data_IF_476121180874
#
_entry.id   IF_476121180874
#
_cell.length_a   1.000
_cell.length_b   1.000
_cell.length_c   1.000
_cell.angle_alpha   90.00
_cell.angle_beta   90.00
_cell.angle_gamma   90.00
#
_symmetry.space_group_name_H-M   'P 1'
#
loop_
_entity.id
_entity.type
_entity.pdbx_description
1 polymer ?
#
# COMPACT_ATOMS: atom_id res chain seq x y z
N UNK A 1 -4.43 15.29 19.25
CA UNK A 1 -4.23 14.37 18.16
C UNK A 1 -2.43 14.41 18.09
N UNK A 2 -1.36 13.25 17.67
CA UNK A 2 -0.24 13.73 17.64
C UNK A 2 -0.40 13.70 15.96
N UNK A 3 0.79 14.64 15.61
CA UNK A 3 1.41 14.76 14.22
C UNK A 3 2.40 13.55 14.03
N UNK A 4 2.07 13.04 12.88
CA UNK A 4 3.31 11.92 12.51
C UNK A 4 4.93 12.57 12.50
N UNK A 5 5.65 12.19 13.84
CA UNK A 5 7.34 12.43 13.85
C UNK A 5 7.72 12.58 12.59
N UNK A 6 9.10 13.37 11.38
CA UNK A 6 9.41 13.30 11.04
C UNK A 6 10.76 12.31 11.08
N UNK A 7 11.05 11.64 11.75
CA UNK A 7 11.79 10.93 11.92
C UNK A 7 11.53 9.68 13.08
N UNK A 8 11.85 7.99 12.90
CA UNK A 8 11.35 7.06 13.95
C UNK A 8 11.02 6.28 13.65
N UNK A 9 10.58 5.18 14.41
CA UNK A 9 10.00 3.81 13.82
C UNK A 9 8.43 4.48 12.89
N UNK A 10 7.46 5.28 14.02
CA UNK A 10 6.41 5.67 13.11
C UNK A 10 6.29 6.34 12.09
N UNK A 11 7.07 7.09 11.47
CA UNK A 11 7.27 7.82 10.75
C UNK A 11 7.80 6.67 9.42
N UNK A 12 8.85 5.59 9.61
CA UNK A 12 9.16 4.53 8.83
C UNK A 12 8.24 3.57 8.32
N UNK A 13 7.03 3.49 9.55
CA UNK A 13 6.24 2.36 9.16
C UNK A 13 5.24 3.12 8.30
N UNK A 14 4.87 4.28 8.22
CA UNK A 14 3.97 5.46 7.61
C UNK A 14 4.24 6.08 6.00
N UNK A 15 6.02 6.01 6.10
CA UNK A 15 6.44 6.45 4.75
C UNK A 15 7.31 5.50 3.96
N UNK A 16 7.31 4.50 3.90
CA UNK A 16 8.40 3.81 3.44
C UNK A 16 7.41 3.09 2.47
N UNK A 17 8.07 2.81 1.44
CA UNK A 17 7.51 2.18 0.02
C UNK A 17 8.35 0.91 -0.30
N UNK A 18 7.70 -0.07 -0.88
CA UNK A 18 8.24 -1.48 -1.50
C UNK A 18 8.54 -0.96 -2.48
N UNK A 19 9.97 -1.36 -2.96
CA UNK A 19 10.43 -1.41 -4.32
C UNK A 19 11.30 -2.30 -4.60
N UNK A 20 11.43 -2.74 -5.66
CA UNK A 20 12.79 -3.68 -6.50
C UNK A 20 14.24 -3.19 -5.96
N UNK A 21 14.49 -3.14 -4.81
CA UNK A 21 15.73 -2.96 -4.16
C UNK A 21 16.41 -3.83 -3.11
N UNK A 22 17.69 -4.36 -3.43
CA UNK A 22 18.49 -5.31 -1.99
C UNK A 22 18.20 -4.33 -0.60
N UNK A 23 17.55 -5.09 0.14
CA UNK A 23 17.45 -4.81 2.08
C UNK A 23 16.66 -3.27 1.68
N UNK A 24 16.82 -1.96 2.85
CA UNK A 24 17.01 -0.56 2.77
C UNK A 24 17.61 0.17 2.16
N UNK A 25 16.87 1.11 1.36
CA UNK A 25 16.93 2.62 1.24
C UNK A 25 16.92 3.57 1.71
N UNK A 26 17.33 4.58 1.17
CA UNK A 26 17.02 6.16 1.90
C UNK A 26 15.52 6.24 0.55
N UNK A 27 14.59 6.70 1.07
CA UNK A 27 13.38 7.02 0.48
C UNK A 27 13.51 8.40 -0.06
N UNK A 28 13.46 8.52 -1.80
CA UNK A 28 13.27 10.22 -1.51
C UNK A 28 12.68 11.17 -1.85
N UNK A 29 11.16 10.51 -0.93
CA UNK A 29 10.14 11.52 -0.51
C UNK A 29 10.88 12.16 0.80
N UNK A 30 11.96 12.07 1.27
CA UNK A 30 12.96 12.95 2.66
C UNK A 30 12.35 12.29 3.57
N UNK A 31 11.45 11.14 4.05
CA UNK A 31 11.76 10.44 5.25
C UNK A 31 10.96 9.10 4.89
N UNK A 32 11.26 8.44 5.79
CA UNK A 32 11.16 6.83 5.60
C UNK A 32 12.19 6.11 4.23
N UNK A 33 12.14 4.61 4.12
CA UNK A 33 12.75 4.13 3.50
C UNK A 33 11.80 3.69 2.14
N UNK A 34 12.77 3.07 1.35
CA UNK A 34 12.25 2.31 0.11
C UNK A 34 12.99 0.74 0.43
N UNK A 35 12.16 -0.22 0.40
CA UNK A 35 12.76 -1.30 0.92
C UNK A 35 12.49 -2.64 0.04
N UNK A 36 12.91 -3.58 -0.26
CA UNK A 36 12.97 -5.30 -1.47
C UNK A 36 12.32 -5.93 -0.77
N UNK A 37 12.29 -7.10 -1.82
CA UNK A 37 11.20 -8.68 -1.16
C UNK A 37 12.30 -9.08 -0.20
N UNK A 38 13.37 -9.36 0.17
CA UNK A 38 13.77 -9.89 1.14
C UNK A 38 13.25 -9.38 2.58
N UNK A 39 13.78 -7.83 3.19
CA UNK A 39 12.86 -7.23 4.18
C UNK A 39 11.49 -7.92 4.69
N UNK A 40 10.87 -7.92 3.72
CA UNK A 40 9.22 -8.44 3.76
C UNK A 40 9.41 -10.33 3.91
N UNK A 41 10.24 -10.64 3.44
CA UNK A 41 10.24 -12.15 3.68
C UNK A 41 10.02 -12.80 4.86
N UNK A 42 11.88 -11.70 5.43
CA UNK A 42 12.18 -12.08 7.02
C UNK A 42 11.33 -11.66 7.91
N UNK A 43 10.55 -10.40 7.87
CA UNK A 43 9.88 -9.84 8.74
C UNK A 43 8.44 -10.81 8.55
N UNK A 44 7.79 -11.26 7.56
CA UNK A 44 6.65 -12.45 7.39
C UNK A 44 6.93 -13.72 8.44
N UNK A 45 7.75 -14.46 7.90
CA UNK A 45 8.84 -15.24 8.59
C UNK A 45 8.87 -15.31 9.66
N UNK A 46 9.42 -14.34 10.50
CA UNK A 46 9.93 -14.00 11.61
C UNK A 46 8.68 -13.87 12.70
N UNK A 47 7.60 -13.38 12.21
CA UNK A 47 6.55 -12.69 12.77
C UNK A 47 5.23 -13.89 12.60
N UNK A 48 5.44 -14.88 11.69
CA UNK A 48 4.25 -15.87 11.69
C UNK A 48 3.61 -15.27 10.83
N UNK A 49 3.49 -14.29 9.92
CA UNK A 49 2.69 -13.52 9.05
C UNK A 49 2.61 -14.13 7.53
N UNK A 50 1.20 -13.86 7.13
CA UNK A 50 1.14 -14.30 5.83
C UNK A 50 1.32 -13.08 4.60
N UNK A 51 0.60 -12.05 5.08
CA UNK A 51 0.80 -10.62 4.55
C UNK A 51 0.81 -9.58 5.39
N UNK A 52 1.57 -8.54 4.69
CA UNK A 52 1.60 -7.39 4.83
C UNK A 52 0.78 -6.30 4.21
N UNK A 53 0.01 -5.56 4.28
CA UNK A 53 -1.12 -4.89 3.58
C UNK A 53 -0.67 -3.85 3.86
N UNK A 54 -0.98 -2.68 2.96
CA UNK A 54 -0.64 -1.23 3.10
C UNK A 54 -0.70 -0.29 2.01
N UNK A 55 -0.51 1.07 2.56
CA UNK A 55 -1.35 2.05 0.63
C UNK A 55 -0.12 2.93 0.94
N UNK A 56 -0.55 4.59 0.98
CA UNK A 56 0.76 5.66 0.79
C UNK A 56 1.32 5.50 -0.77
N UNK A 57 0.89 4.13 -1.59
CA UNK A 57 1.57 4.22 -3.20
C UNK A 57 -0.24 4.74 -3.73
N UNK A 58 -0.44 5.20 -4.92
CA UNK A 58 -1.21 5.15 -6.26
C UNK A 58 -0.98 4.06 -7.02
N UNK A 59 -1.93 2.85 -6.63
CA UNK A 59 -1.98 2.07 -8.05
C UNK A 59 -2.91 1.97 -8.71
N UNK A 60 -2.95 2.39 -9.91
CA UNK A 60 -3.53 2.07 -11.27
C UNK A 60 -5.62 1.20 -11.18
N UNK A 61 -5.16 0.47 -10.81
CA UNK A 61 -5.99 -0.84 -10.69
C UNK A 61 -6.33 -1.05 -9.02
N UNK A 62 -6.57 -0.12 -8.42
CA UNK A 62 -6.77 0.08 -6.91
C UNK A 62 -6.21 -1.22 -6.09
N UNK A 63 -5.45 -2.34 -6.38
CA UNK A 63 -4.51 -3.07 -5.68
C UNK A 63 -3.35 -3.37 -6.35
N UNK A 64 -1.92 -3.52 -5.81
CA UNK A 64 -0.92 -3.77 -6.28
C UNK A 64 -0.39 -5.18 -5.72
N UNK A 65 -0.32 -6.90 -5.75
CA UNK A 65 0.69 -7.35 -4.99
C UNK A 65 1.85 -7.22 -5.16
N UNK A 66 3.47 -6.82 -4.37
CA UNK A 66 4.75 -6.81 -4.73
C UNK A 66 5.32 -8.44 -4.67
N UNK A 67 6.48 -8.49 -5.12
CA UNK A 67 7.60 -9.46 -5.31
C UNK A 67 6.74 -10.47 -5.32
N UNK A 68 7.90 -11.71 -5.34
CA UNK A 68 7.17 -13.16 -6.43
C UNK A 68 6.67 -13.59 -5.19
N UNK A 69 6.55 -13.61 -3.29
CA UNK A 69 5.54 -14.89 -2.93
C UNK A 69 4.22 -13.69 -2.67
N UNK A 70 3.66 -12.87 -3.22
CA UNK A 70 2.98 -12.33 -2.95
C UNK A 70 2.34 -11.67 -1.32
N UNK A 71 3.02 -11.34 -0.35
CA UNK A 71 3.29 -11.52 0.81
C UNK A 71 3.60 -10.22 0.96
N UNK A 72 2.92 -9.10 0.32
CA UNK A 72 3.03 -7.52 0.32
C UNK A 72 1.93 -7.20 -0.66
N UNK A 73 1.11 -6.42 -0.38
CA UNK A 73 0.19 -6.18 -0.59
C UNK A 73 -0.12 -4.36 -0.89
N UNK A 74 -0.41 -3.97 -2.12
CA UNK A 74 -0.51 -1.87 -1.75
C UNK A 74 -2.16 -2.45 -2.34
N UNK A 75 -3.07 -1.49 -1.43
CA UNK A 75 -4.65 -1.12 -1.57
C UNK A 75 -4.57 0.35 -1.16
N UNK A 76 -5.11 0.58 -2.69
CA UNK A 76 -5.41 2.27 -2.78
C UNK A 76 -6.74 2.49 -2.57
N UNK A 77 -7.27 3.04 -2.02
CA UNK A 77 -8.92 3.32 -1.92
C UNK A 77 -9.54 4.93 -2.08
N UNK A 78 -8.90 5.67 -2.95
CA UNK A 78 -8.58 6.78 -3.53
C UNK A 78 -9.27 6.50 -4.76
N UNK A 79 -10.40 6.46 -5.38
CA UNK A 79 -10.43 6.86 -7.17
C UNK A 79 -10.25 8.14 -7.45
N UNK A 80 -9.72 7.72 -8.92
CA UNK A 80 -9.59 9.25 -9.91
C UNK A 80 -8.80 10.38 -8.83
N UNK A 81 -7.74 9.87 -8.51
CA UNK A 81 -6.39 10.40 -7.26
C UNK A 81 -6.34 11.67 -8.11
N UNK A 82 -5.96 12.78 -7.29
CA UNK A 82 -6.24 14.54 -7.32
C UNK A 82 -6.85 14.73 -8.69
N UNK A 83 -7.95 14.17 -8.81
CA UNK A 83 -8.94 14.38 -10.06
C UNK A 83 -8.91 14.03 -11.40
N UNK A 84 -7.80 13.73 -12.00
CA UNK A 84 -6.49 13.50 -12.64
C UNK A 84 -6.34 12.19 -12.86
N UNK A 85 -5.89 11.07 -12.09
CA UNK A 85 -5.31 9.84 -12.62
C UNK A 85 -6.07 8.69 -13.34
N UNK A 86 -7.63 9.20 -13.09
CA UNK A 86 -7.83 7.84 -13.45
C UNK A 86 -7.76 6.66 -13.33
N UNK A 87 -7.60 6.36 -11.78
CA UNK A 87 -7.27 5.31 -11.39
C UNK A 87 -8.77 4.61 -10.98
N UNK A 88 -8.52 3.44 -10.57
CA UNK A 88 -9.86 2.34 -10.24
C UNK A 88 -9.17 2.75 -8.38
N UNK A 89 -10.16 2.77 -7.83
CA UNK A 89 -9.67 2.11 -5.88
C UNK A 89 -10.50 0.94 -5.84
N UNK A 90 -9.96 0.15 -4.43
CA UNK A 90 -10.59 -1.18 -4.30
C UNK A 90 -10.23 -0.92 -2.47
N UNK A 91 -10.59 -1.88 -1.79
CA UNK A 91 -11.00 -2.11 -0.45
C UNK A 91 -10.41 -4.08 -0.56
N UNK A 92 -9.67 -3.97 0.67
CA UNK A 92 -9.40 -5.43 0.80
C UNK A 92 -10.54 -6.14 1.84
N UNK A 93 -11.23 -7.05 1.38
CA UNK A 93 -12.03 -7.82 2.51
C UNK A 93 -11.45 -9.29 3.42
N UNK A 94 -10.90 -9.27 4.07
CA UNK A 94 -10.92 -10.69 4.81
C UNK A 94 -11.62 -11.28 5.39
N UNK A 95 -11.95 -12.73 5.62
CA UNK A 95 -12.80 -13.90 6.14
C UNK A 95 -12.09 -14.00 7.51
N UNK A 96 -13.09 -15.01 7.94
CA UNK A 96 -12.59 -15.47 9.01
C UNK A 96 -11.36 -16.37 9.05
N UNK A 97 -11.41 -17.36 7.58
CA UNK A 97 -10.40 -17.73 7.28
C UNK A 97 -9.25 -17.36 6.41
N UNK A 98 -8.76 -15.74 6.90
CA UNK A 98 -7.93 -14.83 6.05
C UNK A 98 -8.44 -15.07 4.42
N UNK A 99 -9.01 -15.25 3.72
CA UNK A 99 -9.46 -15.72 2.37
C UNK A 99 -9.50 -14.28 2.06
N UNK A 100 -8.74 -13.56 0.78
CA UNK A 100 -9.15 -12.25 0.64
C UNK A 100 -9.35 -12.13 -0.72
N UNK A 101 -10.21 -11.16 -0.35
CA UNK A 101 -11.44 -10.68 -1.68
C UNK A 101 -11.11 -9.02 -1.97
N UNK A 102 -10.96 -8.27 -3.37
CA UNK A 102 -11.04 -6.81 -3.49
C UNK A 102 -12.14 -6.70 -3.98
N UNK A 103 -12.85 -5.29 -3.97
CA UNK A 103 -13.75 -4.83 -3.99
C UNK A 103 -13.18 -3.93 -4.95
N UNK A 104 -13.22 -3.73 -6.37
CA UNK A 104 -12.91 -2.54 -6.95
C UNK A 104 -14.11 -1.57 -7.43
N UNK A 105 -13.99 -0.56 -6.90
CA UNK A 105 -14.91 0.86 -7.46
C UNK A 105 -14.28 1.93 -7.90
N UNK A 106 -14.98 3.09 -8.66
CA UNK A 106 -14.88 4.06 -9.61
C UNK A 106 -14.92 5.67 -8.57
N UNK A 107 -14.97 6.31 -8.83
CA UNK A 107 -15.46 7.18 -8.62
C UNK A 107 -16.73 7.92 -9.12
N UNK A 108 -17.71 7.88 -8.50
CA UNK A 108 -19.07 8.82 -8.88
C UNK A 108 -18.90 9.85 -9.66
N UNK A 109 -19.09 9.92 -10.91
CA UNK A 109 -19.34 11.08 -11.76
C UNK A 109 -20.81 11.52 -11.85
N UNK A 110 -20.47 12.98 -11.04
CA UNK A 110 -21.98 13.79 -10.77
C UNK A 110 -22.24 13.81 -11.94
N UNK A 111 -22.99 13.20 -12.90
CA UNK A 111 -23.74 14.08 -13.63
C UNK A 111 -24.45 15.29 -13.80
N UNK A 112 -24.03 15.91 -14.11
CA UNK A 112 -24.37 17.88 -13.96
C UNK A 112 -25.73 17.20 -14.39
N UNK A 113 -26.89 17.50 -13.66
CA UNK A 113 -27.93 17.58 -13.97
C UNK A 113 -28.24 19.34 -14.34
N UNK A 114 -28.50 19.14 -15.85
CA UNK A 114 -29.07 20.96 -16.07
C UNK A 114 -30.32 20.45 -16.49
#
# INVERSE_FOLDING_TARGET
MQEVPASGSLCDLLWSDPEYVEGFQESSRGAGYVFGEEPVNQFTETNGLELVCRAHQMVQQGFQYMFSHHNLVTVWSAPNYCYRCENVASILSLDECLNRTFLVFKEVRCCSCW
#
